data_IF_455094059242
#
_entry.id   IF_455094059242
#
_cell.length_a   1.000
_cell.length_b   1.000
_cell.length_c   1.000
_cell.angle_alpha   90.00
_cell.angle_beta   90.00
_cell.angle_gamma   90.00
#
_symmetry.space_group_name_H-M   'P 1'
#
loop_
_entity.id
_entity.type
_entity.pdbx_description
1 polymer ?
#
# COMPACT_ATOMS: atom_id res chain seq x y z
N UNK A 1 -9.95 2.41 5.02
CA UNK A 1 -10.78 2.69 3.54
C UNK A 1 -9.51 2.24 2.42
N UNK A 2 -9.60 2.25 1.14
CA UNK A 2 -8.41 1.63 0.15
C UNK A 2 -7.82 0.36 -0.03
N UNK A 3 -8.21 -0.54 0.96
CA UNK A 3 -7.71 -1.73 1.04
C UNK A 3 -7.20 -2.62 -0.40
N UNK A 4 -8.48 -3.02 -0.70
CA UNK A 4 -8.98 -3.49 -1.90
C UNK A 4 -8.15 -2.73 -3.36
N UNK A 5 -8.11 -1.56 -3.66
CA UNK A 5 -7.62 -0.97 -4.85
C UNK A 5 -6.73 -0.34 -4.42
N UNK A 6 -6.13 -0.31 -3.18
CA UNK A 6 -4.17 -0.61 -3.38
C UNK A 6 -3.82 -1.79 -3.35
N UNK A 7 -4.20 -3.10 -3.09
CA UNK A 7 -3.87 -4.17 -3.63
C UNK A 7 -3.66 -4.38 -4.85
N UNK A 8 -5.06 -4.10 -5.55
CA UNK A 8 -5.09 -3.81 -6.99
C UNK A 8 -4.43 -3.62 -7.97
N UNK A 9 -4.10 -2.49 -7.67
CA UNK A 9 -2.80 -0.99 -7.98
C UNK A 9 -1.59 -1.58 -7.90
N UNK A 10 -1.32 -2.05 -6.62
CA UNK A 10 0.05 -2.49 -6.27
C UNK A 10 0.66 -3.97 -7.25
N UNK A 11 -0.52 -4.99 -7.15
CA UNK A 11 -0.28 -5.49 -8.47
C UNK A 11 0.27 -5.51 -9.68
N UNK A 12 -0.44 -4.66 -10.34
CA UNK A 12 -0.89 -4.01 -11.69
C UNK A 12 0.40 -3.09 -12.00
N UNK A 13 0.48 -2.92 -10.91
CA UNK A 13 2.23 -1.66 -11.32
C UNK A 13 3.59 -3.10 -10.98
N UNK A 14 3.48 -3.78 -10.32
CA UNK A 14 4.55 -4.92 -10.20
C UNK A 14 4.48 -5.88 -12.07
N UNK A 15 3.46 -6.27 -12.33
CA UNK A 15 2.99 -6.44 -13.48
C UNK A 15 3.86 -5.89 -14.77
N UNK A 16 3.41 -4.44 -14.62
CA UNK A 16 3.61 -3.68 -16.05
C UNK A 16 5.52 -3.34 -15.15
N UNK A 17 6.15 -3.78 -14.25
CA UNK A 17 7.57 -3.79 -14.33
C UNK A 17 8.35 -5.13 -14.42
N UNK A 18 7.11 -5.94 -15.17
CA UNK A 18 7.78 -7.49 -15.22
C UNK A 18 8.05 -8.47 -14.63
N UNK A 19 7.40 -8.06 -13.30
CA UNK A 19 7.51 -9.65 -12.54
C UNK A 19 6.34 -10.32 -12.46
N UNK A 20 6.73 -11.68 -12.38
CA UNK A 20 5.72 -12.65 -12.19
C UNK A 20 4.90 -12.42 -11.41
N UNK A 21 3.49 -12.54 -11.74
CA UNK A 21 1.80 -12.73 -11.13
C UNK A 21 2.02 -12.97 -9.62
N UNK A 22 2.95 -13.88 -9.37
CA UNK A 22 3.55 -14.73 -7.95
C UNK A 22 3.81 -13.76 -7.13
N UNK A 23 4.83 -13.30 -8.20
CA UNK A 23 5.74 -12.07 -7.20
C UNK A 23 5.20 -10.95 -6.77
N UNK A 24 4.88 -10.80 -8.22
CA UNK A 24 3.88 -8.92 -8.07
C UNK A 24 2.83 -9.25 -7.03
N UNK A 25 2.18 -10.34 -6.50
CA UNK A 25 1.27 -10.86 -5.75
C UNK A 25 1.66 -10.59 -3.92
N UNK A 26 3.44 -11.52 -4.17
CA UNK A 26 3.89 -11.27 -2.77
C UNK A 26 4.05 -9.89 -2.25
N UNK A 27 4.47 -9.53 -3.48
CA UNK A 27 5.27 -7.49 -3.24
C UNK A 27 3.72 -6.56 -2.88
N UNK A 28 3.06 -6.73 -3.81
CA UNK A 28 2.00 -6.35 -3.38
C UNK A 28 1.12 -6.45 -1.75
N UNK A 29 0.92 -7.09 -1.23
CA UNK A 29 0.80 -7.82 0.04
C UNK A 29 1.69 -7.04 1.28
N UNK A 30 2.60 -7.33 0.65
CA UNK A 30 3.57 -6.32 1.55
C UNK A 30 4.06 -5.24 1.77
N UNK A 31 3.60 -4.51 0.71
CA UNK A 31 3.16 -2.98 0.24
C UNK A 31 2.08 -2.44 1.32
N UNK A 32 0.68 -3.41 0.77
CA UNK A 32 -0.09 -2.97 1.46
C UNK A 32 0.08 -3.22 2.98
N UNK A 33 0.69 -4.27 3.35
CA UNK A 33 1.02 -4.40 4.86
C UNK A 33 1.45 -3.38 5.89
N UNK A 34 2.73 -2.70 4.92
CA UNK A 34 3.24 -1.70 5.73
C UNK A 34 2.46 -0.57 5.31
N UNK A 35 1.62 0.05 4.52
CA UNK A 35 0.72 1.11 4.56
C UNK A 35 -0.51 1.13 5.50
N UNK A 36 -0.69 -0.18 5.63
CA UNK A 36 -1.79 -0.28 6.83
C UNK A 36 -0.94 -0.11 7.98
N UNK A 37 -0.01 -0.91 8.53
CA UNK A 37 0.76 -0.21 9.57
C UNK A 37 1.42 1.08 9.89
N UNK A 38 1.22 2.06 8.99
CA UNK A 38 1.43 3.34 8.76
C UNK A 38 0.30 4.23 8.49
N UNK A 39 -0.83 3.71 8.51
CA UNK A 39 -2.20 4.41 8.48
C UNK A 39 -2.41 4.94 9.45
N UNK A 40 -1.89 4.59 10.70
CA UNK A 40 -2.47 5.53 11.92
C UNK A 40 -1.38 7.28 12.24
N UNK A 41 -0.52 7.26 11.32
CA UNK A 41 0.13 8.54 11.18
C UNK A 41 -0.43 9.67 10.34
N UNK A 42 -1.64 8.91 9.60
CA UNK A 42 -2.75 9.54 8.64
C UNK A 42 -3.69 10.75 9.89
N UNK A 43 -3.96 11.91 9.87
CA UNK A 43 -5.04 12.14 10.38
C UNK A 43 -5.55 12.99 9.34
N UNK A 44 -7.00 11.39 8.85
CA UNK A 44 -7.29 12.63 7.69
C UNK A 44 -8.81 11.72 7.97
N UNK A 45 -9.99 13.13 7.93
CA UNK A 45 -11.20 12.35 8.66
C UNK A 45 -11.17 12.30 9.57
N UNK A 46 -12.58 11.81 10.13
CA UNK A 46 -12.99 11.40 11.54
C UNK A 46 -13.59 10.19 11.58
N UNK A 47 -13.52 9.20 10.71
CA UNK A 47 -13.80 8.20 10.72
C UNK A 47 -12.73 6.79 10.22
N UNK A 48 -12.73 5.30 10.05
CA UNK A 48 -11.91 4.38 9.70
C UNK A 48 -10.97 5.07 8.44
N UNK A 49 -9.46 5.85 8.89
CA UNK A 49 -8.53 6.61 7.81
C UNK A 49 -8.41 5.76 6.51
N UNK A 50 -7.81 6.14 5.64
CA UNK A 50 -6.91 5.54 4.59
C UNK A 50 -5.81 4.57 4.87
N UNK A 51 -5.05 3.84 3.99
CA UNK A 51 -3.95 3.50 4.41
C UNK A 51 -2.97 5.04 3.97
N UNK A 52 -1.57 4.81 4.63
CA UNK A 52 -0.56 5.23 4.42
C UNK A 52 0.10 5.06 2.94
N UNK A 53 -0.25 5.40 1.69
CA UNK A 53 0.67 5.10 0.48
C UNK A 53 1.62 5.68 0.16
N UNK A 54 2.34 5.99 0.90
CA UNK A 54 3.74 6.72 0.91
C UNK A 54 4.62 6.42 2.32
N UNK A 55 4.12 5.35 2.92
CA UNK A 55 5.04 4.67 3.91
C UNK A 55 6.66 4.53 4.01
N UNK A 56 6.61 4.15 2.65
CA UNK A 56 8.53 3.68 2.47
C UNK A 56 9.00 4.84 2.25
N UNK A 57 8.54 6.26 1.63
CA UNK A 57 9.32 7.66 1.49
C UNK A 57 9.28 8.71 2.13
N UNK A 58 8.22 8.95 2.95
CA UNK A 58 8.19 9.79 3.98
C UNK A 58 8.51 9.19 5.44
N UNK A 59 9.55 9.20 5.96
CA UNK A 59 10.07 9.34 7.82
C UNK A 59 9.56 10.40 7.51
N UNK A 60 8.81 9.62 9.48
CA UNK A 60 9.04 11.04 10.22
C UNK A 60 10.52 11.40 10.32
N UNK A 61 10.62 13.04 10.44
CA UNK A 61 11.84 13.86 11.27
C UNK A 61 11.75 13.38 12.35
#
# INVERSE_FOLDING_TARGET
HGTGCTLSSAIAAGLARGLKLEEACIRAKAYLSGALAAAGELQVGQGAGPVHHFHELWRKR
#
